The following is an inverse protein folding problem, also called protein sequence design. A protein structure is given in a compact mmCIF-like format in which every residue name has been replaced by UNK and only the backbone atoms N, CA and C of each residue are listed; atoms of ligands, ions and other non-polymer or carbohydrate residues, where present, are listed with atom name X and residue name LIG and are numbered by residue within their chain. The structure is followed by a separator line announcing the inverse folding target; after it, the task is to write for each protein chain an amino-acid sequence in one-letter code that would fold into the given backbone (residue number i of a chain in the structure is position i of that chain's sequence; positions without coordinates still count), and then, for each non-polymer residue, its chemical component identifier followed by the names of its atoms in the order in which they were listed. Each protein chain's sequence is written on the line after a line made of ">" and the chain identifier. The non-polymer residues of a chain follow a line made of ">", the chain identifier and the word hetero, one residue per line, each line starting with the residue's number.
data_IF_365297263960
#
_entry.id   IF_365297263960
#
_cell.length_a   1.000
_cell.length_b   1.000
_cell.length_c   1.000
_cell.angle_alpha   90.00
_cell.angle_beta   90.00
_cell.angle_gamma   90.00
#
_symmetry.space_group_name_H-M   'P 1'
#
loop_
_entity.id
_entity.type
_entity.pdbx_description
1 polymer ?
#
# COMPACT_ATOMS: atom_id res chain seq x y z
N UNK A 1 -1.58 -4.44 -21.03
CA UNK A 1 -1.95 -3.82 -19.24
C UNK A 1 -1.50 -5.51 -19.16
N UNK A 2 -0.22 -5.52 -17.91
CA UNK A 2 0.31 -6.90 -17.16
C UNK A 2 -1.02 -7.23 -16.71
N UNK A 3 -1.15 -8.29 -17.24
CA UNK A 3 -2.56 -9.30 -16.22
C UNK A 3 -2.08 -9.52 -14.72
N UNK A 4 -3.17 -8.86 -13.83
CA UNK A 4 -3.15 -9.21 -12.33
C UNK A 4 -4.11 -9.86 -11.80
N UNK A 5 -3.90 -11.06 -11.28
CA UNK A 5 -4.71 -12.19 -10.54
C UNK A 5 -5.36 -11.58 -9.18
N UNK A 6 -6.35 -10.98 -9.04
CA UNK A 6 -6.29 -10.41 -7.24
C UNK A 6 -6.83 -11.44 -6.14
N UNK A 7 -6.06 -11.07 -4.97
CA UNK A 7 -6.37 -12.13 -4.08
C UNK A 7 -7.26 -10.89 -2.63
N UNK A 8 -6.73 -11.18 -1.64
CA UNK A 8 -7.39 -10.75 -0.53
C UNK A 8 -7.18 -9.13 -0.67
N UNK A 9 -7.97 -8.27 -0.33
CA UNK A 9 -7.87 -7.14 0.11
C UNK A 9 -7.62 -6.28 1.15
N UNK A 10 -6.97 -5.40 1.49
CA UNK A 10 -6.94 -4.73 3.20
C UNK A 10 -6.71 -3.25 2.61
N UNK A 11 -6.92 -2.69 3.71
CA UNK A 11 -7.34 -1.16 3.84
C UNK A 11 -6.85 -0.24 5.06
N UNK A 12 -6.61 0.99 4.84
CA UNK A 12 -5.89 1.78 5.84
C UNK A 12 -6.76 3.50 5.54
N UNK A 13 -7.16 3.77 6.81
CA UNK A 13 -7.67 5.03 6.44
C UNK A 13 -6.51 6.09 7.13
N UNK A 14 -5.72 6.63 6.04
CA UNK A 14 -4.63 7.71 6.11
C UNK A 14 -4.89 8.79 6.81
N UNK A 15 -4.15 9.31 7.72
CA UNK A 15 -3.58 10.46 8.40
C UNK A 15 -2.88 11.19 8.15
N UNK A 16 -2.28 12.13 9.24
CA UNK A 16 -1.14 12.64 9.17
C UNK A 16 -0.24 11.70 10.18
N UNK A 17 -0.50 10.81 11.19
CA UNK A 17 0.47 9.65 12.05
C UNK A 17 0.70 8.63 10.57
N UNK A 18 1.56 7.85 10.81
CA UNK A 18 1.78 6.86 10.23
C UNK A 18 1.03 5.58 10.77
N UNK A 19 0.34 5.15 9.97
CA UNK A 19 -0.28 3.58 10.18
C UNK A 19 -0.10 2.76 9.17
N UNK A 20 -0.21 1.29 9.99
CA UNK A 20 -0.12 0.63 8.76
C UNK A 20 -1.31 -0.79 8.82
N UNK A 21 -1.10 -1.49 7.80
CA UNK A 21 -1.75 -2.72 7.83
C UNK A 21 -1.50 -4.10 7.18
N UNK A 22 -2.11 -5.36 8.02
CA UNK A 22 -1.12 -6.48 7.32
C UNK A 22 -1.70 -6.78 6.09
N UNK A 23 -0.80 -7.32 4.91
CA UNK A 23 -1.39 -7.58 3.98
C UNK A 23 -1.40 -8.82 4.21
N UNK A 24 -2.91 -9.39 3.65
CA UNK A 24 -3.43 -10.38 3.26
C UNK A 24 -3.02 -11.46 2.78
N UNK A 25 -2.88 -13.00 3.35
CA UNK A 25 -2.19 -13.82 2.22
C UNK A 25 -0.78 -13.77 1.72
N UNK A 26 -0.25 -12.89 2.16
CA UNK A 26 1.23 -12.11 1.67
C UNK A 26 2.30 -13.63 1.73
N UNK A 27 2.45 -14.56 0.84
CA UNK A 27 3.15 -15.37 0.36
C UNK A 27 4.14 -15.02 -0.75
N UNK A 28 5.19 -15.03 -1.00
CA UNK A 28 6.73 -14.51 -1.71
C UNK A 28 6.86 -15.30 -2.76
N UNK A 29 7.20 -14.60 -3.74
CA UNK A 29 6.82 -13.16 -4.39
C UNK A 29 5.59 -12.73 -4.53
N UNK A 30 4.73 -11.54 -4.19
CA UNK A 30 4.02 -10.92 -4.11
C UNK A 30 3.77 -9.74 -5.18
N UNK A 31 2.57 -9.21 -5.63
CA UNK A 31 2.21 -8.02 -6.32
C UNK A 31 1.10 -7.37 -5.62
N UNK A 32 1.70 -6.19 -5.58
CA UNK A 32 0.24 -5.62 -4.70
C UNK A 32 -0.25 -4.46 -5.08
N UNK A 33 -1.32 -4.36 -6.27
CA UNK A 33 -2.70 -3.23 -6.31
C UNK A 33 -2.81 -2.53 -5.12
N UNK A 34 -2.39 -1.09 -5.85
CA UNK A 34 -2.88 -0.14 -4.40
C UNK A 34 -3.56 0.95 -5.63
N UNK A 35 -4.34 1.31 -4.59
CA UNK A 35 -5.48 2.50 -5.04
C UNK A 35 -5.75 3.32 -4.06
N UNK A 36 -5.57 4.66 -4.29
CA UNK A 36 -5.74 5.36 -3.31
C UNK A 36 -6.76 6.79 -3.52
N UNK A 37 -7.69 6.27 -2.81
CA UNK A 37 -8.72 6.26 -3.09
C UNK A 37 -9.02 8.28 -2.19
N UNK A 38 -7.96 8.61 -1.89
CA UNK A 38 -8.26 9.57 -0.95
C UNK A 38 -7.91 11.49 -2.18
N UNK A 39 -7.90 12.63 -0.98
CA UNK A 39 -7.78 13.46 -1.83
C UNK A 39 -6.21 14.21 -1.80
N UNK A 40 -5.17 13.68 -0.89
CA UNK A 40 -3.88 13.65 -0.85
C UNK A 40 -3.14 12.27 -1.58
N UNK A 41 -1.91 12.79 -2.01
CA UNK A 41 -1.29 11.84 -1.41
C UNK A 41 -0.27 11.72 -0.78
N UNK A 42 -0.39 10.04 -0.82
CA UNK A 42 -0.02 9.30 0.28
C UNK A 42 1.67 8.49 0.34
N UNK A 43 2.23 8.41 1.50
CA UNK A 43 3.79 8.04 1.11
C UNK A 43 3.66 6.24 1.94
N UNK A 44 3.99 5.62 1.05
CA UNK A 44 3.94 3.94 1.51
C UNK A 44 5.31 4.05 2.03
N UNK A 45 5.35 3.10 2.84
CA UNK A 45 6.77 1.76 3.11
C UNK A 45 6.49 0.42 3.12
N UNK A 46 6.50 -0.66 2.71
CA UNK A 46 6.89 -1.93 3.00
C UNK A 46 7.61 -2.81 3.55
N UNK A 47 6.81 -3.16 4.82
CA UNK A 47 7.78 -3.99 5.69
C UNK A 47 7.66 -5.30 6.94
N UNK A 48 7.69 -5.01 7.80
CA UNK A 48 6.99 -6.36 8.73
C UNK A 48 5.97 -5.12 9.88
N UNK A 49 5.41 -6.28 10.93
CA UNK A 49 4.58 -5.33 11.90
C UNK A 49 4.99 -4.13 12.63
N UNK A 50 6.16 -4.06 12.27
CA UNK A 50 7.11 -2.64 12.89
C UNK A 50 7.33 -1.67 11.91
N UNK A 51 7.03 -1.63 10.77
CA UNK A 51 7.03 -0.39 9.30
C UNK A 51 6.28 0.58 9.86
N UNK A 52 7.10 1.71 9.68
CA UNK A 52 6.85 3.13 9.06
C UNK A 52 6.85 3.93 7.96
N UNK A 53 5.55 4.55 7.89
CA UNK A 53 5.70 5.12 6.49
C UNK A 53 6.78 6.60 6.93
N UNK A 54 6.70 7.71 6.10
CA UNK A 54 7.49 8.98 6.18
C UNK A 54 7.61 9.35 5.26
N UNK A 55 6.58 10.79 5.50
CA UNK A 55 6.20 11.55 4.77
C UNK A 55 7.51 12.57 3.68
N UNK A 56 7.29 12.89 2.28
CA UNK A 56 8.28 12.98 1.67
C UNK A 56 9.35 12.00 0.98
N UNK A 57 9.66 10.86 1.90
CA UNK A 57 10.52 10.11 1.74
C UNK A 57 10.04 8.48 1.53
N UNK A 58 8.89 8.45 1.53
CA UNK A 58 8.24 6.70 0.90
C UNK A 58 7.98 7.11 -0.58
N UNK A 59 7.73 5.96 -0.33
CA UNK A 59 6.56 5.28 -2.31
C UNK A 59 5.59 6.58 -2.14
N UNK A 60 5.75 7.39 -3.07
CA UNK A 60 4.27 8.65 -2.93
C UNK A 60 3.36 8.16 -4.40
N UNK A 61 1.97 7.93 -3.82
CA UNK A 61 1.11 7.50 -4.70
C UNK A 61 0.15 9.14 -4.48
N UNK A 62 -0.31 9.53 -5.24
CA UNK A 62 -1.16 10.51 -6.05
C UNK A 62 -2.50 10.22 -5.75
N UNK A 63 -3.35 10.93 -5.42
CA UNK A 63 -4.58 11.21 -5.14
C UNK A 63 -5.25 10.55 -6.56
N UNK A 64 -6.40 9.56 -6.27
CA UNK A 64 -7.23 8.91 -7.79
C UNK A 64 -6.13 7.59 -8.36
N UNK A 65 -5.13 7.55 -7.73
CA UNK A 65 -4.02 6.54 -8.68
C UNK A 65 -4.40 5.01 -8.24
N UNK A 66 -3.87 4.30 -9.61
CA UNK A 66 -3.88 3.46 -9.24
C UNK A 66 -2.42 2.67 -9.88
N UNK A 67 -1.83 1.67 -8.89
CA UNK A 67 -0.51 1.38 -9.20
C UNK A 67 -0.31 -0.47 -8.94
N UNK A 68 0.23 -0.67 -9.55
CA UNK A 68 0.52 -2.54 -9.24
C UNK A 68 2.09 -2.72 -8.98
N UNK A 69 2.54 -3.09 -8.01
CA UNK A 69 3.83 -3.08 -7.41
C UNK A 69 4.63 -4.51 -7.00
N UNK A 70 5.98 -4.50 -7.12
CA UNK A 70 5.95 -5.79 -6.90
C UNK A 70 6.59 -5.67 -5.39
N UNK A 71 6.46 -5.82 -4.19
CA UNK A 71 6.54 -5.84 -2.83
C UNK A 71 7.86 -6.96 -2.68
N UNK A 72 9.06 -6.43 -1.48
CA UNK A 72 10.14 -7.55 -0.58
C UNK A 72 9.09 -8.82 -0.46
N UNK A 73 9.65 -9.85 -0.87
CA UNK A 73 9.19 -11.08 -0.08
C UNK A 73 8.90 -11.43 1.01
N UNK A 74 9.56 -10.14 1.81
CA UNK A 74 9.42 -10.37 3.50
C UNK A 74 8.74 -9.81 4.33
N UNK A 75 8.24 -8.58 3.04
CA UNK A 75 6.77 -7.63 3.39
C UNK A 75 5.63 -8.00 3.58
N UNK A 76 5.37 -8.09 4.96
CA UNK A 76 4.03 -9.05 5.41
C UNK A 76 2.89 -7.63 5.87
N UNK A 77 3.44 -6.26 5.75
CA UNK A 77 2.65 -5.27 5.92
C UNK A 77 2.96 -3.87 5.19
N UNK A 78 1.92 -3.22 4.92
CA UNK A 78 2.23 -1.75 4.89
C UNK A 78 2.06 -0.82 5.40
N UNK A 79 2.54 0.21 5.88
CA UNK A 79 2.49 1.51 6.20
C UNK A 79 1.83 2.62 5.12
N UNK A 80 1.27 3.79 5.72
CA UNK A 80 0.92 5.00 4.94
C UNK A 80 0.59 5.98 5.78
N UNK A 81 0.96 6.86 5.42
CA UNK A 81 1.17 8.62 6.22
C UNK A 81 0.73 9.54 4.95
N UNK A 82 -0.09 10.25 4.92
CA UNK A 82 0.30 12.13 4.25
C UNK A 82 0.14 12.73 4.78
N UNK A 83 0.19 14.02 4.51
CA UNK A 83 0.70 15.19 5.37
C UNK A 83 -0.52 15.51 6.29
N UNK A 84 -1.66 15.43 5.82
CA UNK A 84 -3.07 15.34 6.81
C UNK A 84 -3.98 14.20 6.32
N UNK A 85 -4.84 14.20 6.73
CA UNK A 85 -6.29 13.50 6.32
C UNK A 85 -6.93 13.17 4.78
N UNK A 86 -6.58 12.04 4.09
CA UNK A 86 -6.68 12.42 2.85
C UNK A 86 -7.71 10.99 2.23
N UNK A 87 -8.32 10.09 3.08
CA UNK A 87 -9.06 9.58 2.96
C UNK A 87 -8.64 7.84 3.06
N UNK A 88 -8.99 6.64 2.65
CA UNK A 88 -9.00 5.34 2.69
C UNK A 88 -7.88 4.72 1.47
N UNK A 89 -6.66 3.96 1.61
CA UNK A 89 -5.68 3.24 0.97
C UNK A 89 -6.24 2.00 0.39
N UNK A 90 -6.17 0.85 -0.70
CA UNK A 90 -6.82 -0.04 -0.71
C UNK A 90 -5.75 -1.24 -1.49
N UNK A 91 -5.29 -2.18 -0.53
CA UNK A 91 -4.10 -3.00 -0.62
C UNK A 91 -4.57 -4.33 -1.57
N UNK A 92 -4.60 -4.46 -2.78
CA UNK A 92 -5.27 -5.94 -3.11
C UNK A 92 -3.71 -6.87 -3.36
N UNK A 93 -3.34 -7.68 -2.64
CA UNK A 93 -2.24 -8.49 -3.25
C UNK A 93 -2.69 -9.75 -4.49
N UNK A 94 -1.85 -10.27 -5.37
CA UNK A 94 -1.94 -10.80 -6.20
C UNK A 94 -0.70 -11.80 -6.82
N UNK A 95 -1.05 -11.86 -8.24
CA UNK A 95 0.24 -12.58 -9.00
C UNK A 95 0.13 -12.07 -10.16
N UNK A 96 1.01 -11.42 -10.98
CA UNK A 96 0.91 -11.03 -12.01
C UNK A 96 1.59 -12.62 -13.10
N UNK A 97 1.68 -12.54 -14.03
CA UNK A 97 2.01 -13.31 -15.26
C UNK A 97 3.33 -12.74 -15.95
#
# INVERSE_FOLDING_TARGET
>A
MRSFTPGATSNIVVGAASARVKLVEASSPQQVRICNDGTATVWLAFGDSTVTAAAASGVPITAGAIEVVTIPGTATHVAAIAAGATGTVYFTVGAGL
#
